data_IF_431887920388
#
_entry.id   IF_431887920388
#
_cell.length_a   1.000
_cell.length_b   1.000
_cell.length_c   1.000
_cell.angle_alpha   90.00
_cell.angle_beta   90.00
_cell.angle_gamma   90.00
#
_symmetry.space_group_name_H-M   'P 1'
#
loop_
_entity.id
_entity.type
_entity.pdbx_description
1 polymer ?
#
# COMPACT_ATOMS: atom_id res chain seq x y z
N UNK A 1 -4.95 22.62 25.11
CA UNK A 1 -4.09 21.47 25.11
C UNK A 1 -4.51 20.49 24.03
N UNK A 2 -5.90 20.18 24.18
CA UNK A 2 -6.99 18.93 23.08
C UNK A 2 -6.10 19.37 22.00
N UNK A 3 -6.58 20.42 20.89
CA UNK A 3 -6.12 20.72 20.03
C UNK A 3 -4.32 20.45 19.33
N UNK A 4 -3.38 20.51 20.47
CA UNK A 4 -2.31 20.16 19.75
C UNK A 4 -2.11 18.78 19.94
N UNK A 5 -2.71 17.69 21.24
CA UNK A 5 -3.05 16.06 21.36
C UNK A 5 -3.47 15.80 19.79
N UNK A 6 -4.37 17.02 18.70
CA UNK A 6 -5.04 16.22 17.89
C UNK A 6 -4.23 16.33 16.94
N UNK A 7 -3.54 17.22 16.90
CA UNK A 7 -2.78 17.44 15.75
C UNK A 7 -1.82 16.56 15.45
N UNK A 8 -1.06 16.65 16.52
CA UNK A 8 0.04 15.66 16.65
C UNK A 8 -0.33 13.82 16.14
N UNK A 9 -1.39 13.82 16.87
CA UNK A 9 -2.21 12.28 16.42
C UNK A 9 -2.66 12.09 15.28
N UNK A 10 -2.92 13.39 14.72
CA UNK A 10 -3.27 13.56 12.98
C UNK A 10 -1.64 13.52 12.03
N UNK A 11 -0.73 14.25 12.62
CA UNK A 11 0.90 14.39 12.02
C UNK A 11 1.42 12.34 12.32
N UNK A 12 1.16 11.53 13.20
CA UNK A 12 1.84 10.71 13.28
C UNK A 12 1.26 9.37 12.60
N UNK A 13 -0.27 9.64 12.19
CA UNK A 13 -0.96 8.69 11.57
C UNK A 13 -0.16 9.15 10.07
N UNK A 14 -0.40 10.36 9.49
CA UNK A 14 0.61 10.57 8.14
C UNK A 14 1.37 10.12 8.20
N UNK A 15 2.89 10.19 8.89
CA UNK A 15 4.31 9.93 8.75
C UNK A 15 3.58 8.07 8.87
N UNK A 16 3.17 7.40 9.00
CA UNK A 16 2.85 5.90 9.22
C UNK A 16 2.56 5.50 7.69
N UNK A 17 1.31 6.42 7.21
CA UNK A 17 1.02 5.82 6.26
C UNK A 17 2.12 6.10 4.29
N UNK A 18 2.84 7.54 4.92
CA UNK A 18 3.59 7.61 4.45
C UNK A 18 4.76 6.93 4.15
N UNK A 19 5.14 5.78 5.61
CA UNK A 19 6.23 4.54 5.14
C UNK A 19 5.18 3.75 4.92
N UNK A 20 4.00 3.31 4.91
CA UNK A 20 3.97 2.21 4.18
C UNK A 20 3.32 2.50 2.04
N UNK A 21 3.01 3.70 1.98
CA UNK A 21 3.01 4.09 0.55
C UNK A 21 4.33 3.68 0.15
N UNK A 22 5.52 3.88 0.84
CA UNK A 22 6.69 3.92 0.54
C UNK A 22 7.01 2.52 0.43
N UNK A 23 6.21 1.17 0.79
CA UNK A 23 6.28 0.58 0.64
C UNK A 23 5.86 -0.38 -0.46
N UNK A 24 5.14 0.36 -1.31
CA UNK A 24 4.41 0.01 -2.07
C UNK A 24 5.49 -0.52 -3.59
N UNK A 25 6.16 0.44 -3.51
CA UNK A 25 7.84 0.68 -4.39
C UNK A 25 8.08 -1.01 -4.85
N UNK A 26 8.86 -1.73 -3.74
CA UNK A 26 8.92 -3.00 -3.60
C UNK A 26 8.20 -3.88 -4.56
N UNK A 27 6.73 -3.93 -3.97
CA UNK A 27 6.13 -4.61 -4.80
C UNK A 27 5.91 -4.40 -6.16
N UNK A 28 5.62 -3.08 -6.65
CA UNK A 28 5.79 -2.50 -8.37
C UNK A 28 6.63 -2.85 -8.74
N UNK A 29 8.05 -2.84 -8.08
CA UNK A 29 9.81 -3.65 -8.80
C UNK A 29 9.20 -5.12 -9.11
N UNK A 30 8.47 -5.91 -8.17
CA UNK A 30 8.67 -7.51 -8.13
C UNK A 30 7.92 -7.52 -9.38
N UNK A 31 6.43 -7.31 -9.59
CA UNK A 31 5.74 -7.23 -10.46
C UNK A 31 5.72 -6.81 -12.18
N UNK A 32 6.84 -5.68 -11.75
CA UNK A 32 7.57 -5.34 -13.18
C UNK A 32 8.13 -7.05 -13.76
N UNK A 33 9.44 -7.18 -13.05
CA UNK A 33 10.55 -7.95 -13.25
C UNK A 33 9.88 -9.39 -13.53
N UNK A 34 8.60 -9.44 -12.83
CA UNK A 34 7.83 -10.73 -13.63
C UNK A 34 7.44 -10.17 -14.51
N UNK A 35 6.71 -9.58 -15.26
CA UNK A 35 6.31 -8.95 -16.69
C UNK A 35 7.82 -8.83 -17.40
N UNK A 36 8.96 -8.94 -16.86
CA UNK A 36 10.24 -8.77 -17.82
C UNK A 36 9.94 -7.46 -18.04
N UNK A 37 9.37 -6.43 -17.65
CA UNK A 37 9.52 -4.78 -17.98
C UNK A 37 10.93 -3.98 -17.68
N UNK A 38 11.17 -3.16 -18.90
CA UNK A 38 12.29 -2.54 -18.08
C UNK A 38 11.98 -1.31 -17.28
N UNK A 39 12.12 -0.36 -16.34
CA UNK A 39 11.41 1.07 -15.79
C UNK A 39 11.21 1.84 -16.42
N UNK A 40 12.17 2.03 -18.08
CA UNK A 40 11.62 3.05 -19.07
C UNK A 40 10.37 2.78 -19.65
N UNK A 41 10.45 1.07 -20.06
CA UNK A 41 9.30 0.48 -20.56
C UNK A 41 8.29 1.03 -19.92
N UNK A 42 8.20 0.62 -18.66
CA UNK A 42 7.07 0.53 -17.11
C UNK A 42 6.84 2.51 -17.48
N UNK A 43 7.73 3.30 -17.06
CA UNK A 43 7.35 4.40 -17.19
C UNK A 43 7.04 5.46 -18.22
N UNK A 44 7.20 4.86 -19.69
CA UNK A 44 6.82 5.71 -20.64
C UNK A 44 5.27 6.17 -20.90
N UNK A 45 5.16 6.93 -21.07
CA UNK A 45 3.77 7.82 -21.28
C UNK A 45 2.95 7.83 -19.48
N UNK A 46 3.77 8.03 -18.51
CA UNK A 46 2.93 7.65 -17.16
C UNK A 46 4.04 9.08 -16.50
N UNK A 47 4.99 8.55 -15.91
CA UNK A 47 6.33 9.73 -15.21
C UNK A 47 7.58 9.08 -15.84
N UNK A 48 8.71 9.76 -15.13
CA UNK A 48 10.27 9.36 -15.76
C UNK A 48 10.74 8.27 -15.38
N UNK A 49 11.57 7.60 -15.80
CA UNK A 49 12.39 6.47 -15.77
C UNK A 49 12.67 7.03 -14.21
N UNK A 50 13.55 7.78 -14.05
CA UNK A 50 14.13 8.54 -12.38
C UNK A 50 13.13 8.22 -11.29
N UNK A 51 11.92 8.64 -11.72
CA UNK A 51 10.69 7.94 -10.41
C UNK A 51 10.59 7.21 -10.63
N UNK A 52 10.26 5.98 -11.67
CA UNK A 52 10.26 4.74 -11.08
C UNK A 52 10.96 4.04 -10.30
N UNK A 53 12.41 4.32 -10.73
CA UNK A 53 13.93 3.63 -10.09
C UNK A 53 13.58 4.56 -8.41
N UNK A 54 13.34 5.76 -8.47
CA UNK A 54 13.06 5.88 -6.78
C UNK A 54 12.30 5.65 -6.07
N UNK A 55 10.87 5.43 -6.69
CA UNK A 55 9.42 4.30 -6.37
C UNK A 55 9.94 3.14 -5.80
N UNK A 56 10.62 2.37 -6.84
CA UNK A 56 11.28 0.95 -6.53
C UNK A 56 12.17 0.44 -5.42
N UNK A 57 12.93 2.10 -5.26
CA UNK A 57 14.42 2.01 -4.25
C UNK A 57 13.41 2.24 -2.65
N UNK A 58 12.22 2.74 -2.66
CA UNK A 58 11.74 3.32 -1.41
C UNK A 58 12.66 4.78 -1.47
N UNK A 59 12.74 5.37 -2.49
CA UNK A 59 13.30 6.88 -2.37
C UNK A 59 12.52 7.57 -2.12
N UNK A 60 11.12 7.75 -2.29
CA UNK A 60 10.06 8.51 -2.13
C UNK A 60 9.05 7.76 -2.54
N UNK A 61 8.02 8.64 -2.11
CA UNK A 61 6.74 7.34 -2.13
C UNK A 61 6.19 7.91 -3.33
N UNK A 62 4.97 6.81 -3.97
CA UNK A 62 4.24 7.29 -5.40
C UNK A 62 3.30 8.24 -4.90
N UNK A 63 3.01 8.63 -5.51
CA UNK A 63 0.86 9.24 -5.27
C UNK A 63 0.17 8.50 -5.95
N UNK A 64 -1.36 8.40 -5.74
CA UNK A 64 -2.24 7.80 -6.03
C UNK A 64 -2.16 7.69 -7.74
N UNK A 65 -2.41 8.73 -8.33
CA UNK A 65 -2.34 9.10 -10.04
C UNK A 65 -1.72 7.91 -10.59
N UNK A 66 -0.26 8.16 -10.36
CA UNK A 66 0.94 7.58 -11.04
C UNK A 66 0.54 6.53 -10.76
N UNK A 67 0.26 5.62 -9.68
CA UNK A 67 0.71 3.76 -8.97
C UNK A 67 -1.27 3.67 -9.77
N UNK A 68 -2.26 3.54 -9.43
CA UNK A 68 -3.23 3.61 -10.72
C UNK A 68 -2.92 3.13 -12.16
N UNK A 69 -1.97 4.51 -12.97
CA UNK A 69 -1.58 4.47 -14.06
C UNK A 69 -0.70 3.35 -14.46
N UNK A 70 0.67 3.34 -13.49
CA UNK A 70 1.44 2.00 -13.46
C UNK A 70 0.81 0.83 -13.17
N UNK A 71 -0.31 0.64 -12.13
CA UNK A 71 -1.03 -0.82 -12.29
C UNK A 71 -1.67 -0.96 -13.74
N UNK A 72 -1.91 0.06 -13.77
CA UNK A 72 -3.48 -0.44 -15.34
C UNK A 72 -2.32 -1.07 -16.30
N UNK A 73 -1.04 -0.26 -16.41
CA UNK A 73 0.32 -0.36 -17.38
C UNK A 73 0.82 -2.17 -16.71
N UNK A 74 0.40 -2.68 -15.81
CA UNK A 74 1.17 -3.79 -15.52
C UNK A 74 -0.34 -4.75 -15.54
N UNK A 75 -1.67 -4.57 -15.99
CA UNK A 75 -2.29 -5.55 -16.02
C UNK A 75 -2.97 -5.88 -14.82
N UNK A 76 -2.98 -5.14 -13.71
CA UNK A 76 -3.02 -4.67 -12.15
C UNK A 76 -4.63 -5.00 -12.09
N UNK A 77 -5.59 -5.78 -11.48
CA UNK A 77 -6.29 -4.72 -10.85
C UNK A 77 -6.78 -3.61 -9.78
N UNK A 78 -7.24 -2.33 -9.91
CA UNK A 78 -7.26 -1.68 -8.93
C UNK A 78 -7.38 -1.77 -7.37
N UNK A 79 -8.55 -2.94 -7.21
CA UNK A 79 -8.93 -3.82 -6.49
C UNK A 79 -8.21 -4.35 -5.62
N UNK A 80 -6.86 -4.68 -6.40
CA UNK A 80 -6.05 -5.50 -5.06
C UNK A 80 -4.83 -5.24 -4.63
N UNK A 81 -5.44 -3.59 -4.24
CA UNK A 81 -4.22 -2.55 -3.32
C UNK A 81 -5.05 -2.25 -2.71
N UNK A 82 -4.61 -2.60 -1.10
CA UNK A 82 -5.20 -1.81 0.02
C UNK A 82 -4.32 -1.03 0.63
N UNK A 83 -5.18 0.69 0.55
CA UNK A 83 -4.30 1.35 0.79
C UNK A 83 -3.91 1.16 2.46
N UNK A 84 -3.14 2.08 2.81
CA UNK A 84 -2.11 2.06 4.58
C UNK A 84 -3.25 2.45 5.97
N UNK A 85 -4.52 3.39 5.14
CA UNK A 85 -5.36 3.95 5.94
C UNK A 85 -6.81 2.22 6.24
N UNK A 86 -6.93 1.97 5.34
CA UNK A 86 -7.54 0.42 5.51
C UNK A 86 -7.00 -0.21 6.15
N UNK A 87 -5.79 -0.86 5.65
CA UNK A 87 -5.11 -1.57 6.48
C UNK A 87 -4.94 -1.88 8.31
N UNK A 88 -4.75 -0.37 8.19
CA UNK A 88 -4.76 -0.20 9.97
C UNK A 88 -5.83 -0.41 10.00
N UNK A 89 -7.02 0.17 9.86
CA UNK A 89 -8.12 -0.15 10.33
C UNK A 89 -8.57 -1.35 10.40
N UNK A 90 -8.36 -2.52 10.16
CA UNK A 90 -8.44 -4.16 9.69
C UNK A 90 -7.29 -4.29 10.39
N UNK A 91 -5.92 -3.45 10.77
CA UNK A 91 -5.00 -4.75 11.51
C UNK A 91 -5.56 -4.23 13.19
N UNK A 92 -6.15 -2.83 13.71
CA UNK A 92 -7.10 -2.64 14.61
C UNK A 92 -8.42 -3.67 15.03
N UNK A 93 -9.06 -3.79 13.80
CA UNK A 93 -9.92 -5.08 13.89
C UNK A 93 -9.90 -6.21 14.61
N UNK A 94 -8.78 -6.41 13.55
CA UNK A 94 -8.38 -7.92 13.69
C UNK A 94 -7.51 -8.19 15.04
N UNK A 95 -7.10 -7.46 15.65
CA UNK A 95 -6.53 -7.16 17.53
C UNK A 95 -7.64 -7.23 17.98
N UNK A 96 -8.67 -6.66 17.81
CA UNK A 96 -9.87 -6.34 18.71
C UNK A 96 -10.97 -7.52 19.06
N UNK A 97 -10.58 -8.64 17.80
CA UNK A 97 -11.20 -9.58 17.76
C UNK A 97 -10.56 -10.48 18.18
N UNK A 98 -9.11 -10.46 18.26
CA UNK A 98 -8.04 -11.59 18.94
C UNK A 98 -8.37 -11.34 20.62
N UNK A 99 -8.29 -10.27 20.69
CA UNK A 99 -8.43 -10.19 22.67
C UNK A 99 -10.00 -10.34 22.61
N UNK A 100 -11.24 -10.48 21.62
CA UNK A 100 -12.35 -10.90 22.14
C UNK A 100 -12.56 -12.24 22.07
N UNK A 101 -11.70 -13.39 21.50
CA UNK A 101 -11.46 -14.49 20.71
C UNK A 101 -12.74 -14.45 19.86
N UNK A 102 -13.24 -13.50 19.36
CA UNK A 102 -14.23 -13.84 18.32
C UNK A 102 -13.49 -14.49 16.75
N UNK A 103 -13.68 -15.67 16.96
CA UNK A 103 -12.75 -16.28 15.51
C UNK A 103 -13.49 -16.19 14.31
N UNK A 104 -14.82 -15.89 14.29
CA UNK A 104 -15.69 -16.10 13.44
C UNK A 104 -15.59 -14.66 12.31
N UNK A 105 -15.46 -13.93 13.52
CA UNK A 105 -15.58 -12.29 12.81
C UNK A 105 -13.63 -12.19 12.18
N UNK A 106 -12.75 -13.19 12.66
CA UNK A 106 -11.38 -12.79 12.58
C UNK A 106 -10.86 -13.57 11.56
N UNK A 107 -11.80 -14.78 11.05
CA UNK A 107 -11.93 -15.23 9.74
C UNK A 107 -12.49 -14.60 8.64
N UNK A 108 -13.57 -13.76 8.44
CA UNK A 108 -14.19 -13.30 7.67
C UNK A 108 -13.07 -11.99 7.23
N UNK A 109 -12.45 -11.34 8.22
CA UNK A 109 -11.40 -10.02 7.96
C UNK A 109 -10.18 -11.09 7.05
N UNK A 110 -9.76 -12.31 7.76
CA UNK A 110 -8.83 -12.96 6.78
C UNK A 110 -9.03 -13.41 5.57
N UNK A 111 -10.08 -13.62 4.92
CA UNK A 111 -11.32 -13.70 3.54
C UNK A 111 -10.78 -12.61 2.73
N UNK A 112 -11.30 -11.80 3.71
CA UNK A 112 -11.19 -10.39 2.94
C UNK A 112 -9.94 -9.70 2.50
N UNK A 113 -8.98 -10.20 3.41
CA UNK A 113 -7.07 -9.53 3.21
C UNK A 113 -6.72 -10.53 2.05
N UNK A 114 -6.77 -11.77 1.75
CA UNK A 114 -6.50 -12.70 0.84
C UNK A 114 -7.16 -12.34 -0.62
N UNK A 115 -7.98 -11.16 -0.84
CA UNK A 115 -8.01 -10.90 -2.10
C UNK A 115 -7.21 -9.36 -2.35
N UNK A 116 -6.42 -9.08 -2.00
CA UNK A 116 -5.22 -7.90 -1.73
C UNK A 116 -3.92 -8.63 -2.55
N UNK A 117 -3.62 -8.65 -4.07
CA UNK A 117 -2.22 -9.03 -3.68
C UNK A 117 -1.17 -7.97 -3.29
N UNK A 118 -1.36 -6.75 -2.72
CA UNK A 118 -0.41 -5.67 -2.43
C UNK A 118 -1.19 -5.50 -0.78
N UNK A 119 -1.15 -6.17 0.15
CA UNK A 119 -1.02 -6.47 1.25
C UNK A 119 0.20 -5.53 1.56
N UNK A 120 0.64 -3.96 1.73
CA UNK A 120 1.92 -3.92 2.79
C UNK A 120 2.24 -3.99 3.68
N UNK A 121 1.52 -4.13 4.88
CA UNK A 121 1.39 -4.99 5.84
C UNK A 121 2.03 -6.27 6.04
N UNK A 122 1.60 -7.25 5.09
CA UNK A 122 1.93 -8.55 5.13
C UNK A 122 2.91 -8.88 4.30
N UNK A 123 3.59 -8.45 4.84
CA UNK A 123 5.26 -9.50 4.16
C UNK A 123 6.17 -9.99 5.44
#
# INVERSE_FOLDING_TARGET
MTHRLEADIKRRKEEMYQFYFKGIGISIKKRRLALKLTQEALAKGICSNTYVSKIENNAIAINKENLYLLMEKMDMPLESIVFPEAMIDIMLESFSCFIRKDYERYRQIYEDIDKYQFGILIQ
#
